data_IF_472817100386
#
_entry.id   IF_472817100386
#
_cell.length_a   1.000
_cell.length_b   1.000
_cell.length_c   1.000
_cell.angle_alpha   90.00
_cell.angle_beta   90.00
_cell.angle_gamma   90.00
#
_symmetry.space_group_name_H-M   'P 1'
#
loop_
_entity.id
_entity.type
_entity.pdbx_description
1 polymer ?
#
# COMPACT_ATOMS: atom_id res chain seq x y z
N UNK A 1 12.43 -9.61 -9.62
CA UNK A 1 12.72 -9.52 -8.08
C UNK A 1 10.79 -10.47 -8.03
N UNK A 2 10.98 -11.70 -7.23
CA UNK A 2 9.62 -11.72 -6.92
C UNK A 2 8.79 -10.82 -5.80
N UNK A 3 7.95 -10.52 -5.79
CA UNK A 3 6.78 -9.20 -5.19
C UNK A 3 5.41 -10.00 -4.88
N UNK A 4 4.99 -9.74 -3.76
CA UNK A 4 4.17 -10.24 -2.91
C UNK A 4 2.83 -9.44 -4.12
N UNK A 5 2.80 -8.38 -4.83
CA UNK A 5 1.95 -7.74 -5.72
C UNK A 5 0.53 -7.00 -5.19
N UNK A 6 0.15 -7.51 -4.07
CA UNK A 6 -1.00 -7.24 -3.60
C UNK A 6 -0.77 -6.83 -1.82
N UNK A 7 0.76 -6.28 -1.76
CA UNK A 7 1.02 -5.68 -0.44
C UNK A 7 0.09 -4.83 0.27
N UNK A 8 -1.19 -4.75 1.18
CA UNK A 8 -1.98 -3.56 1.68
C UNK A 8 -2.24 -4.35 3.18
N UNK A 9 -3.11 -2.83 3.94
CA UNK A 9 -3.19 -3.57 5.27
C UNK A 9 -4.11 -4.49 5.60
N UNK A 10 -5.06 -5.19 4.65
CA UNK A 10 -5.80 -5.85 5.35
C UNK A 10 -4.92 -7.70 4.78
N UNK A 11 -3.65 -7.47 4.14
CA UNK A 11 -2.83 -9.02 4.19
C UNK A 11 -1.47 -9.05 5.36
N UNK A 12 -1.78 -7.89 5.75
CA UNK A 12 -0.63 -7.30 6.83
C UNK A 12 -1.02 -8.02 8.67
N UNK A 13 -0.74 -8.81 9.15
CA UNK A 13 -1.13 -9.25 10.57
C UNK A 13 -0.25 -8.26 11.66
N UNK A 14 -0.90 -7.77 12.54
CA UNK A 14 0.31 -6.79 13.30
C UNK A 14 -0.25 -7.47 14.73
N UNK A 15 0.81 -7.71 16.18
CA UNK A 15 0.57 -7.89 16.84
C UNK A 15 1.37 -6.78 18.26
N UNK A 16 1.06 -6.79 19.01
CA UNK A 16 1.81 -5.44 20.00
C UNK A 16 2.12 -4.44 19.27
N UNK A 17 1.58 -3.30 18.24
CA UNK A 17 1.78 -2.23 17.23
C UNK A 17 3.18 -2.80 16.34
N UNK A 18 3.22 -3.93 16.42
CA UNK A 18 4.34 -4.42 15.74
C UNK A 18 4.05 -5.94 14.35
N UNK A 19 4.83 -5.56 12.87
CA UNK A 19 4.41 -6.70 12.35
C UNK A 19 4.90 -7.92 12.82
N UNK A 20 4.08 -8.97 12.77
CA UNK A 20 4.10 -10.20 12.91
C UNK A 20 3.60 -11.02 12.06
N UNK A 21 3.26 -10.70 10.99
CA UNK A 21 2.94 -11.94 9.31
C UNK A 21 2.44 -10.96 8.15
N UNK A 22 2.22 -11.62 7.25
CA UNK A 22 2.46 -10.83 5.85
C UNK A 22 1.54 -12.59 4.93
N UNK A 23 -0.02 -12.18 4.83
CA UNK A 23 -0.77 -13.40 4.12
C UNK A 23 -1.15 -13.28 3.12
N UNK A 24 -1.97 -13.86 1.67
CA UNK A 24 -2.59 -13.49 0.74
C UNK A 24 -1.47 -13.44 -0.62
N UNK A 25 -0.60 -14.48 -0.73
CA UNK A 25 0.33 -14.27 -1.84
C UNK A 25 -0.12 -14.65 -2.92
N UNK A 26 -1.71 -14.37 -3.35
CA UNK A 26 -2.12 -15.02 -4.38
C UNK A 26 -1.91 -14.28 -5.82
N UNK A 27 -1.47 -13.38 -5.45
CA UNK A 27 -0.82 -12.46 -6.45
C UNK A 27 0.76 -11.98 -6.46
N UNK A 28 1.40 -13.18 -6.21
CA UNK A 28 2.90 -13.25 -6.58
C UNK A 28 2.94 -13.14 -7.59
N UNK A 29 4.28 -12.50 -8.07
CA UNK A 29 4.90 -12.84 -9.11
C UNK A 29 6.70 -11.74 -9.64
N UNK A 30 7.02 -12.60 -10.53
CA UNK A 30 8.32 -11.79 -11.09
C UNK A 30 8.16 -10.91 -11.60
N UNK A 31 8.67 -9.56 -10.92
CA UNK A 31 8.77 -7.91 -11.35
C UNK A 31 9.32 -7.13 -10.67
N UNK A 32 9.03 -5.79 -10.90
CA UNK A 32 9.08 -4.50 -10.73
C UNK A 32 8.94 -5.08 -9.26
N UNK A 33 9.87 -4.38 -7.78
CA UNK A 33 10.18 -4.22 -6.77
C UNK A 33 9.51 -2.78 -6.44
N UNK A 34 8.74 -2.29 -6.62
CA UNK A 34 7.63 -0.75 -6.82
C UNK A 34 6.36 -1.33 -6.48
N UNK A 35 5.98 -2.28 -6.91
CA UNK A 35 4.79 -2.85 -6.39
C UNK A 35 4.66 -3.05 -4.65
N UNK A 36 5.69 -3.86 -4.40
CA UNK A 36 5.57 -4.01 -2.55
C UNK A 36 5.81 -2.64 -2.09
N UNK A 37 6.79 -1.87 -2.92
CA UNK A 37 7.59 -0.61 -2.23
C UNK A 37 6.66 0.60 -2.27
N UNK A 38 5.14 0.13 -2.68
CA UNK A 38 4.25 1.33 -2.51
C UNK A 38 3.68 0.95 -1.52
N UNK A 39 3.68 -0.08 -0.34
CA UNK A 39 3.28 0.08 0.91
C UNK A 39 4.12 1.14 2.27
N UNK A 40 4.98 1.43 1.75
CA UNK A 40 5.64 2.58 2.21
C UNK A 40 4.67 3.67 2.57
N UNK A 41 3.38 4.45 1.57
CA UNK A 41 2.10 5.06 2.11
C UNK A 41 0.85 4.34 2.06
N UNK A 42 0.55 3.43 1.35
CA UNK A 42 -0.28 2.59 2.36
C UNK A 42 -0.38 1.77 3.20
N UNK A 43 0.47 0.91 3.55
CA UNK A 43 0.97 0.45 5.02
C UNK A 43 1.16 1.50 6.09
N UNK A 44 1.84 1.71 6.02
CA UNK A 44 2.81 2.85 6.79
C UNK A 44 2.36 3.73 7.79
N UNK A 45 2.59 4.06 9.11
CA UNK A 45 2.48 5.90 8.86
C UNK A 45 2.84 6.91 8.31
N UNK A 46 2.60 8.16 8.70
CA UNK A 46 2.91 8.92 8.23
C UNK A 46 4.22 9.52 8.81
N UNK A 47 5.42 9.90 7.59
CA UNK A 47 6.91 10.21 8.29
C UNK A 47 7.52 9.18 8.25
N UNK A 48 7.38 7.45 7.76
CA UNK A 48 7.94 6.80 7.78
C UNK A 48 8.63 6.55 6.91
N UNK A 49 7.93 6.66 5.90
CA UNK A 49 8.35 6.55 3.95
C UNK A 49 9.66 6.57 3.83
N UNK A 50 10.86 7.38 4.51
CA UNK A 50 12.32 8.03 4.27
C UNK A 50 13.27 6.56 4.84
N UNK A 51 12.55 6.35 6.34
CA UNK A 51 13.29 4.53 7.01
C UNK A 51 12.62 3.74 6.50
N UNK A 52 11.95 3.93 5.53
CA UNK A 52 11.64 2.37 5.27
C UNK A 52 12.59 2.00 3.39
N UNK A 53 12.66 3.43 2.89
CA UNK A 53 13.59 3.26 1.72
C UNK A 53 14.88 3.12 1.97
N UNK A 54 15.08 3.84 3.38
CA UNK A 54 17.03 4.05 3.62
C UNK A 54 17.17 2.06 4.17
N UNK A 55 16.16 1.27 4.63
CA UNK A 55 16.43 -0.10 4.98
C UNK A 55 16.07 -1.20 3.88
N UNK A 56 15.78 -0.85 2.83
CA UNK A 56 15.25 -1.49 1.88
C UNK A 56 16.52 -1.67 0.98
N UNK A 57 17.43 -1.07 0.95
CA UNK A 57 19.01 -0.83 0.08
C UNK A 57 18.65 -0.90 -1.00
N UNK A 58 17.45 -1.41 -2.15
CA UNK A 58 17.34 -1.26 -3.30
C UNK A 58 16.44 -0.50 -3.99
N UNK A 59 16.36 0.55 -3.57
CA UNK A 59 15.19 1.55 -3.65
C UNK A 59 15.88 2.60 -4.07
N UNK A 60 16.41 3.00 -5.44
CA UNK A 60 16.44 3.92 -6.25
C UNK A 60 15.42 5.19 -6.49
N UNK A 61 15.79 6.73 -6.60
CA UNK A 61 14.63 7.12 -6.68
C UNK A 61 13.84 7.25 -8.26
N UNK A 62 13.97 6.46 -8.82
CA UNK A 62 13.19 5.81 -9.73
C UNK A 62 12.28 5.12 -9.39
N UNK A 63 12.75 3.96 -8.53
CA UNK A 63 12.00 2.77 -8.00
C UNK A 63 11.17 3.27 -7.23
N UNK A 64 11.47 4.79 -6.09
CA UNK A 64 10.47 5.26 -5.62
C UNK A 64 9.71 6.00 -6.23
N UNK A 65 9.93 6.90 -7.30
CA UNK A 65 8.79 7.12 -7.83
C UNK A 65 8.00 6.30 -8.44
N UNK A 66 8.01 5.06 -9.14
CA UNK A 66 6.97 3.91 -9.65
C UNK A 66 6.22 3.46 -8.61
N UNK A 67 7.06 3.39 -7.19
CA UNK A 67 5.85 3.08 -6.22
C UNK A 67 4.99 3.61 -5.64
N UNK A 68 5.62 5.35 -5.39
CA UNK A 68 4.77 6.39 -5.54
C UNK A 68 3.82 6.90 -6.18
N UNK A 69 3.64 6.16 -7.71
CA UNK A 69 2.49 6.52 -8.72
C UNK A 69 1.34 5.06 -8.22
N UNK A 70 1.97 4.31 -8.44
CA UNK A 70 1.12 2.73 -7.21
C UNK A 70 0.72 3.21 -6.28
N UNK A 71 1.05 4.06 -5.61
CA UNK A 71 0.41 3.72 -4.29
C UNK A 71 -0.46 5.26 -4.24
N UNK A 72 -0.50 5.81 -5.38
CA UNK A 72 -1.66 6.76 -5.93
C UNK A 72 -2.98 6.12 -6.30
N UNK A 73 -2.38 5.18 -7.15
CA UNK A 73 -3.44 4.13 -7.87
C UNK A 73 -4.01 3.32 -7.17
N UNK A 74 -3.11 2.21 -6.10
CA UNK A 74 -3.86 2.16 -4.86
C UNK A 74 -5.04 2.67 -4.18
N UNK A 75 -4.39 3.81 -3.83
CA UNK A 75 -5.48 5.04 -2.53
C UNK A 75 -6.89 5.24 -3.70
N UNK A 76 -6.72 5.20 -5.24
CA UNK A 76 -7.62 5.19 -5.55
C UNK A 76 -8.75 4.37 -5.77
N UNK A 77 -8.29 3.26 -5.57
CA UNK A 77 -9.02 1.62 -6.35
C UNK A 77 -9.38 1.66 -4.49
N UNK A 78 -9.04 1.70 -3.41
CA UNK A 78 -9.49 1.84 -2.21
C UNK A 78 -10.83 2.74 -1.86
N UNK A 79 -10.35 3.86 -2.39
CA UNK A 79 -11.49 4.82 -2.28
C UNK A 79 -12.74 4.34 -3.04
N UNK A 80 -12.29 3.64 -4.27
CA UNK A 80 -13.53 3.09 -5.14
C UNK A 80 -14.57 1.94 -4.45
N UNK A 81 -13.64 0.97 -3.86
CA UNK A 81 -14.01 0.01 -3.09
C UNK A 81 -15.21 0.56 -1.61
N UNK A 82 -14.69 1.69 -1.37
CA UNK A 82 -15.23 2.31 -0.37
C UNK A 82 -16.55 2.62 -0.44
N UNK A 83 -16.68 3.47 -1.84
CA UNK A 83 -17.75 4.11 -2.33
C UNK A 83 -18.53 3.11 -2.80
N UNK A 84 -18.66 1.73 -3.44
CA UNK A 84 -18.76 0.74 -3.67
C UNK A 84 -19.69 0.27 -2.30
N UNK A 85 -18.75 0.16 -1.40
CA UNK A 85 -19.78 -0.02 0.17
C UNK A 85 -20.50 0.83 0.51
N UNK A 86 -20.30 2.33 0.49
CA UNK A 86 -21.08 3.04 0.96
C UNK A 86 -22.77 3.20 0.29
N UNK A 87 -22.59 2.65 -1.70
CA UNK A 87 -23.15 2.53 -2.17
C UNK A 87 -24.11 0.78 -2.06
N UNK A 88 -23.84 -0.09 -1.05
CA UNK A 88 -24.21 -1.32 -0.84
C UNK A 88 -24.15 -2.07 -2.21
N UNK A 89 -23.55 -1.88 -3.28
CA UNK A 89 -22.92 -2.61 -4.85
C UNK A 89 -22.16 -4.06 -4.04
N UNK A 90 -22.14 -4.85 -5.10
CA UNK A 90 -20.96 -6.30 -4.79
C UNK A 90 -19.53 -5.70 -5.09
N UNK A 91 -18.72 -6.35 -3.80
CA UNK A 91 -17.71 -6.16 -2.86
C UNK A 91 -17.26 -5.00 -2.81
N UNK A 92 -18.18 -4.06 -2.51
CA UNK A 92 -17.90 -2.94 -1.58
C UNK A 92 -17.26 -3.01 -0.39
N UNK A 93 -16.59 -2.50 0.07
CA UNK A 93 -16.46 -2.54 1.67
C UNK A 93 -16.08 -0.93 2.62
N UNK A 94 -16.51 -0.42 3.08
CA UNK A 94 -17.18 0.88 2.89
C UNK A 94 -16.20 1.46 4.35
N UNK A 95 -14.93 0.54 4.93
CA UNK A 95 -14.01 0.60 5.63
C UNK A 95 -12.89 1.76 4.65
N UNK A 96 -12.63 1.08 3.46
CA UNK A 96 -11.56 1.34 2.73
C UNK A 96 -11.70 2.70 2.08
N UNK A 97 -13.03 3.69 1.94
CA UNK A 97 -12.71 4.93 1.48
C UNK A 97 -11.90 5.59 2.59
N UNK A 98 -11.76 5.63 3.93
CA UNK A 98 -10.96 6.35 4.69
C UNK A 98 -9.50 6.06 4.23
N UNK A 99 -9.28 4.80 4.40
CA UNK A 99 -7.96 3.98 4.26
C UNK A 99 -7.09 4.58 2.86
N UNK A 100 -7.89 4.43 1.69
CA UNK A 100 -7.87 5.11 0.56
C UNK A 100 -7.24 6.92 0.54
N UNK A 101 -7.98 7.35 1.40
CA UNK A 101 -7.56 8.98 1.42
C UNK A 101 -6.75 9.12 2.43
N UNK A 102 -6.58 8.18 3.60
CA UNK A 102 -5.12 8.39 4.35
C UNK A 102 -4.09 8.25 3.48
N UNK A 103 -3.95 6.95 2.91
CA UNK A 103 -2.83 6.71 1.96
C UNK A 103 -2.64 7.77 0.93
N UNK A 104 -3.44 8.06 0.12
CA UNK A 104 -3.03 9.42 -0.52
C UNK A 104 -3.07 10.90 -0.32
N UNK A 105 -3.39 10.71 1.25
CA UNK A 105 -2.41 12.03 1.86
C UNK A 105 -1.43 12.14 2.11
N UNK A 106 -0.59 10.92 2.43
CA UNK A 106 1.04 10.57 2.60
C UNK A 106 1.28 10.16 1.35
N UNK A 107 0.66 10.21 0.02
CA UNK A 107 1.13 10.40 -1.11
C UNK A 107 1.78 11.71 -1.43
N UNK A 108 0.77 12.27 -1.50
CA UNK A 108 1.17 14.04 -1.86
C UNK A 108 1.81 14.30 -0.91
N UNK A 109 2.17 14.23 0.52
CA UNK A 109 2.97 14.88 1.51
C UNK A 109 4.86 14.28 0.96
N UNK A 110 4.77 13.12 0.36
CA UNK A 110 6.36 12.45 -0.28
C UNK A 110 7.08 11.66 0.44
N UNK A 111 8.10 11.77 0.48
CA UNK A 111 8.83 10.92 1.42
C UNK A 111 9.63 11.23 2.29
#
# INVERSE_FOLDING_TARGET
>A
MWVHGDLHPANVVVSDGTLSGIVDFGDMFAGDPAWDLAAAWVLLPAGTASRFFDMYAYADEAAIRRARGLAAMKSLFLMLMGQNGDRGLPGGKPNWGPVGRAALDRVLKGV
#
